data_IF_644495594198
#
_entry.id   IF_644495594198
#
_cell.length_a   1.000
_cell.length_b   1.000
_cell.length_c   1.000
_cell.angle_alpha   90.00
_cell.angle_beta   90.00
_cell.angle_gamma   90.00
#
_symmetry.space_group_name_H-M   'P 1'
#
loop_
_entity.id
_entity.type
_entity.pdbx_description
1 polymer ?
#
# COMPACT_ATOMS: atom_id res chain seq x y z
N UNK A 1 -68.56 -3.58 22.20
CA UNK A 1 -68.36 -4.68 23.09
C UNK A 1 -67.24 -5.27 23.34
N UNK A 2 -66.08 -4.85 23.92
CA UNK A 2 -65.68 -5.70 25.13
C UNK A 2 -65.61 -7.31 24.67
N UNK A 3 -64.54 -8.03 24.98
CA UNK A 3 -63.26 -8.29 26.25
C UNK A 3 -62.25 -9.00 25.84
N UNK A 4 -60.88 -8.02 26.06
CA UNK A 4 -59.95 -8.53 27.03
C UNK A 4 -59.23 -10.00 26.88
N UNK A 5 -57.76 -10.02 26.14
CA UNK A 5 -56.44 -10.19 27.03
C UNK A 5 -56.42 -11.39 28.00
N UNK A 6 -55.67 -12.07 28.32
CA UNK A 6 -54.37 -12.19 28.57
C UNK A 6 -53.51 -13.79 28.12
N UNK A 7 -52.32 -13.80 28.02
CA UNK A 7 -51.23 -14.78 27.79
C UNK A 7 -50.83 -15.58 29.31
N UNK A 8 -49.46 -16.19 29.54
CA UNK A 8 -49.20 -17.33 29.20
C UNK A 8 -48.83 -18.32 30.72
N UNK A 9 -48.50 -19.04 30.94
CA UNK A 9 -46.43 -19.13 30.56
C UNK A 9 -45.80 -20.58 30.47
N UNK A 10 -44.49 -20.33 30.27
CA UNK A 10 -43.19 -21.00 30.45
C UNK A 10 -42.93 -21.99 31.77
N UNK A 11 -42.70 -23.17 31.37
CA UNK A 11 -41.50 -23.82 32.66
C UNK A 11 -40.80 -25.34 31.88
N UNK A 12 -39.62 -25.49 31.12
CA UNK A 12 -38.50 -25.85 31.46
C UNK A 12 -38.78 -27.41 32.11
N UNK A 13 -37.30 -28.18 31.96
CA UNK A 13 -37.09 -29.73 31.64
C UNK A 13 -36.81 -30.56 33.22
N UNK A 14 -37.00 -31.88 32.63
CA UNK A 14 -36.46 -32.74 33.47
C UNK A 14 -36.00 -34.35 33.26
N UNK A 15 -35.63 -34.67 33.94
CA UNK A 15 -34.64 -36.29 33.14
C UNK A 15 -35.18 -37.32 33.72
N UNK A 16 -34.68 -38.72 32.89
CA UNK A 16 -34.17 -40.25 34.28
C UNK A 16 -35.74 -40.74 33.94
N UNK A 17 -36.25 -41.72 33.18
CA UNK A 17 -35.38 -43.10 34.29
C UNK A 17 -35.22 -44.36 33.23
N UNK A 18 -34.40 -45.50 33.78
CA UNK A 18 -34.01 -46.42 33.11
C UNK A 18 -35.13 -47.80 33.20
N UNK A 19 -35.17 -48.39 32.71
CA UNK A 19 -35.75 -50.08 32.92
C UNK A 19 -35.02 -50.54 31.86
N UNK A 20 -34.42 -51.82 32.05
CA UNK A 20 -33.87 -52.70 31.69
C UNK A 20 -34.80 -54.54 30.99
N UNK A 21 -35.00 -54.98 30.25
CA UNK A 21 -34.67 -56.42 30.13
C UNK A 21 -33.97 -57.21 29.10
N UNK A 22 -33.11 -57.91 29.69
CA UNK A 22 -32.27 -59.03 29.55
C UNK A 22 -33.16 -59.59 28.14
N UNK A 23 -32.44 -60.40 26.98
CA UNK A 23 -32.70 -61.60 26.64
C UNK A 23 -31.17 -62.19 25.40
N UNK A 24 -30.49 -62.88 26.13
CA UNK A 24 -29.98 -63.78 25.39
C UNK A 24 -29.31 -63.71 23.95
N UNK A 25 -28.04 -64.06 24.22
CA UNK A 25 -26.48 -64.38 23.51
C UNK A 25 -26.78 -65.26 22.94
N UNK A 26 -26.16 -65.55 21.62
CA UNK A 26 -25.80 -66.87 20.71
C UNK A 26 -24.50 -66.32 19.79
N UNK A 27 -23.58 -66.91 20.10
CA UNK A 27 -22.00 -66.89 19.31
C UNK A 27 -21.92 -68.04 18.69
N UNK A 28 -21.13 -68.53 17.95
CA UNK A 28 -20.13 -68.94 17.33
C UNK A 28 -19.70 -68.53 15.99
N UNK A 29 -18.23 -68.48 15.43
CA UNK A 29 -17.32 -68.39 15.95
C UNK A 29 -15.83 -67.83 15.15
N UNK A 30 -15.03 -66.66 15.69
CA UNK A 30 -13.52 -66.96 15.57
C UNK A 30 -13.07 -67.26 13.92
N UNK A 31 -12.82 -66.00 13.49
CA UNK A 31 -11.42 -65.63 13.08
C UNK A 31 -10.44 -64.83 13.63
N UNK A 32 -9.27 -65.30 14.23
CA UNK A 32 -7.80 -64.38 14.38
C UNK A 32 -7.67 -63.59 13.59
N UNK A 33 -7.39 -61.81 14.02
CA UNK A 33 -6.45 -60.98 13.62
C UNK A 33 -4.44 -61.35 13.36
N UNK A 34 -4.29 -61.86 12.37
CA UNK A 34 -2.97 -61.72 11.45
C UNK A 34 -2.58 -60.62 12.21
N UNK A 35 -1.62 -60.03 12.74
CA UNK A 35 -1.09 -59.36 13.07
C UNK A 35 0.23 -58.95 11.84
N UNK A 36 0.05 -57.95 11.00
CA UNK A 36 0.62 -57.20 10.25
C UNK A 36 1.70 -56.39 10.47
N UNK A 37 2.83 -56.89 10.65
CA UNK A 37 4.41 -55.83 11.24
C UNK A 37 4.41 -54.83 9.97
N UNK A 38 4.59 -53.48 10.81
CA UNK A 38 4.77 -52.61 9.86
C UNK A 38 5.66 -52.68 9.33
N UNK A 39 6.74 -52.56 8.09
CA UNK A 39 7.56 -53.07 7.61
C UNK A 39 8.29 -51.57 8.18
N UNK A 40 9.94 -51.47 8.14
CA UNK A 40 10.43 -50.07 8.60
C UNK A 40 10.54 -49.58 6.65
N UNK A 41 10.30 -48.33 6.74
CA UNK A 41 10.55 -47.35 5.99
C UNK A 41 11.14 -46.29 6.04
N UNK A 42 12.72 -47.05 5.94
CA UNK A 42 13.44 -45.69 5.73
C UNK A 42 13.29 -44.86 5.64
N UNK A 43 13.12 -43.58 5.84
CA UNK A 43 13.33 -42.10 4.87
C UNK A 43 14.95 -42.00 4.59
N UNK A 44 14.49 -42.23 3.44
CA UNK A 44 15.26 -41.23 2.32
C UNK A 44 15.53 -39.87 2.79
N UNK A 45 16.66 -39.42 2.94
CA UNK A 45 17.35 -38.55 3.14
C UNK A 45 16.98 -37.25 1.69
N UNK A 46 16.03 -36.59 1.78
CA UNK A 46 15.78 -35.78 0.98
C UNK A 46 16.09 -34.59 1.28
N UNK A 47 17.83 -34.52 0.38
CA UNK A 47 18.69 -33.42 0.72
C UNK A 47 17.92 -32.18 0.05
N UNK A 48 17.73 -31.20 0.68
CA UNK A 48 17.12 -29.70 0.20
C UNK A 48 18.41 -29.82 -0.67
N UNK A 49 17.49 -29.26 -2.25
CA UNK A 49 18.12 -28.83 -2.86
C UNK A 49 17.93 -27.25 -2.82
N UNK A 50 19.05 -26.63 -2.29
CA UNK A 50 19.00 -25.09 -1.96
C UNK A 50 18.12 -24.29 -3.31
N UNK A 51 17.05 -23.86 -2.87
CA UNK A 51 16.49 -22.85 -3.63
C UNK A 51 17.73 -22.13 -3.82
N UNK A 52 18.71 -21.40 -4.61
CA UNK A 52 19.29 -20.51 -4.92
C UNK A 52 18.60 -19.35 -4.68
N UNK A 53 18.18 -18.63 -3.81
CA UNK A 53 18.10 -17.40 -4.15
C UNK A 53 18.71 -16.82 -4.80
N UNK A 54 18.34 -16.32 -6.31
CA UNK A 54 18.91 -15.73 -7.03
C UNK A 54 18.54 -14.03 -6.36
N UNK A 55 19.73 -13.99 -5.95
CA UNK A 55 19.75 -12.77 -5.37
C UNK A 55 19.40 -11.57 -6.41
N UNK A 56 18.16 -10.96 -6.09
CA UNK A 56 17.79 -9.94 -7.47
C UNK A 56 18.81 -8.33 -6.85
N UNK A 57 19.96 -8.58 -7.36
CA UNK A 57 20.75 -7.33 -7.78
C UNK A 57 19.67 -6.27 -7.98
N UNK A 58 19.01 -5.26 -7.15
CA UNK A 58 18.57 -3.90 -7.30
C UNK A 58 18.63 -3.19 -9.03
N UNK A 59 17.55 -3.90 -9.88
CA UNK A 59 18.03 -3.42 -11.33
C UNK A 59 17.75 -2.26 -10.71
N UNK A 60 18.42 -0.82 -10.90
CA UNK A 60 17.98 0.50 -11.14
C UNK A 60 16.90 0.91 -12.13
N UNK A 61 15.39 0.50 -11.91
CA UNK A 61 14.70 1.03 -12.71
C UNK A 61 14.97 2.39 -12.81
N UNK A 62 15.66 3.16 -13.50
CA UNK A 62 15.46 4.46 -13.88
C UNK A 62 14.52 4.81 -14.87
N UNK A 63 13.29 4.06 -14.06
CA UNK A 63 11.73 4.42 -15.34
C UNK A 63 11.85 6.05 -15.33
N UNK A 64 11.59 6.40 -16.49
CA UNK A 64 11.61 7.66 -16.52
C UNK A 64 10.06 7.90 -16.43
N UNK A 65 9.36 8.93 -15.89
CA UNK A 65 7.99 9.12 -15.14
C UNK A 65 7.01 9.26 -15.87
N UNK A 66 7.51 9.69 -17.29
CA UNK A 66 7.11 9.61 -18.25
C UNK A 66 6.25 8.69 -19.31
N UNK A 67 7.52 7.90 -19.42
CA UNK A 67 6.97 6.06 -19.85
C UNK A 67 5.53 5.44 -18.81
N UNK A 68 5.62 6.04 -17.60
CA UNK A 68 4.96 5.21 -16.71
C UNK A 68 3.13 5.71 -16.98
N UNK A 69 3.44 7.29 -17.30
CA UNK A 69 2.22 8.28 -17.70
C UNK A 69 1.90 7.49 -19.25
N UNK A 70 2.59 7.57 -19.77
CA UNK A 70 2.30 6.85 -21.18
C UNK A 70 1.17 5.73 -20.84
N UNK A 71 2.12 4.55 -20.23
CA UNK A 71 1.86 3.15 -19.92
C UNK A 71 0.52 3.34 -19.79
N UNK A 72 0.31 3.92 -18.37
CA UNK A 72 -0.99 4.34 -17.72
C UNK A 72 -2.34 4.64 -18.87
N UNK A 73 -1.70 5.76 -19.54
CA UNK A 73 -2.54 6.12 -20.69
C UNK A 73 -2.91 5.19 -21.91
N UNK A 74 -2.34 4.33 -22.56
CA UNK A 74 -2.30 3.15 -23.33
C UNK A 74 -2.79 2.43 -22.59
N UNK A 75 -3.00 1.93 -21.44
CA UNK A 75 -3.88 0.37 -21.03
C UNK A 75 -5.54 1.14 -20.69
N UNK A 76 -5.87 2.69 -20.08
CA UNK A 76 -6.70 2.78 -20.13
C UNK A 76 -7.46 3.12 -21.61
N UNK A 77 -6.51 3.36 -23.04
CA UNK A 77 -7.14 3.41 -23.96
C UNK A 77 -7.71 2.41 -24.35
N UNK A 78 -6.67 1.06 -24.11
CA UNK A 78 -6.94 -0.60 -24.26
C UNK A 78 -8.42 -0.38 -23.91
N UNK A 79 -8.72 -0.01 -22.31
CA UNK A 79 -9.77 -0.84 -21.45
C UNK A 79 -10.94 -0.18 -22.39
N UNK A 80 -10.84 1.40 -22.81
CA UNK A 80 -11.95 2.24 -23.31
C UNK A 80 -12.22 1.55 -24.63
N UNK A 81 -11.46 0.88 -25.30
CA UNK A 81 -11.97 -0.09 -26.35
C UNK A 81 -12.30 -1.05 -26.57
N UNK A 82 -12.14 -1.88 -25.36
CA UNK A 82 -12.87 -3.20 -24.72
C UNK A 82 -14.43 -3.14 -24.73
N UNK A 83 -14.53 -2.21 -23.58
CA UNK A 83 -15.82 -1.25 -23.07
C UNK A 83 -16.82 -1.11 -24.26
N UNK A 84 -16.08 -0.39 -25.58
CA UNK A 84 -16.78 -0.01 -26.58
C UNK A 84 -17.31 -1.57 -27.32
N UNK A 85 -16.56 -2.34 -27.54
CA UNK A 85 -16.96 -3.94 -28.21
C UNK A 85 -17.75 -4.67 -27.45
N UNK A 86 -17.55 -4.42 -26.58
CA UNK A 86 -18.33 -5.70 -25.23
C UNK A 86 -19.56 -4.64 -25.11
N UNK A 87 -20.13 -3.76 -25.18
CA UNK A 87 -21.49 -2.88 -25.02
C UNK A 87 -21.78 -3.05 -26.30
N UNK A 88 -21.88 -3.67 -27.36
CA UNK A 88 -22.51 -3.86 -28.91
C UNK A 88 -22.54 -5.49 -28.92
N UNK A 89 -22.09 -6.33 -28.06
CA UNK A 89 -21.98 -7.38 -28.54
C UNK A 89 -22.89 -8.28 -27.56
N UNK A 90 -22.67 -8.16 -26.27
CA UNK A 90 -23.30 -9.01 -24.93
C UNK A 90 -24.17 -7.73 -24.27
N UNK A 91 -25.33 -7.68 -24.50
CA UNK A 91 -26.43 -7.02 -23.85
C UNK A 91 -27.71 -7.76 -23.58
N UNK A 92 -27.34 -8.13 -22.17
CA UNK A 92 -28.88 -9.04 -22.11
C UNK A 92 -30.41 -8.67 -22.43
N UNK A 93 -30.57 -7.44 -22.72
CA UNK A 93 -31.42 -6.65 -23.60
C UNK A 93 -31.98 -7.47 -25.03
N UNK A 94 -30.45 -7.84 -25.72
CA UNK A 94 -30.26 -8.34 -26.91
C UNK A 94 -31.30 -10.19 -27.09
N UNK A 95 -30.79 -9.94 -26.14
CA UNK A 95 -30.99 -11.66 -25.66
C UNK A 95 -32.72 -11.62 -24.78
N UNK A 96 -32.82 -10.93 -23.75
CA UNK A 96 -34.69 -10.76 -24.09
C UNK A 96 -35.48 -10.71 -25.30
N UNK A 97 -35.22 -9.73 -26.10
CA UNK A 97 -35.74 -9.23 -27.16
C UNK A 97 -36.90 -10.29 -27.74
N UNK A 98 -38.25 -10.34 -27.64
CA UNK A 98 -39.26 -11.53 -27.49
C UNK A 98 -38.63 -11.94 -29.51
N UNK A 99 -38.36 -12.92 -29.59
CA UNK A 99 -38.02 -13.66 -31.09
C UNK A 99 -39.09 -12.87 -32.45
N UNK A 100 -40.26 -12.48 -32.18
CA UNK A 100 -41.10 -11.54 -32.80
C UNK A 100 -40.66 -10.26 -33.25
N UNK A 101 -39.83 -9.87 -32.59
CA UNK A 101 -39.25 -8.18 -32.70
C UNK A 101 -38.19 -8.45 -33.46
N UNK A 102 -37.25 -9.49 -33.66
CA UNK A 102 -36.09 -9.98 -34.47
C UNK A 102 -36.35 -10.34 -35.91
N UNK A 103 -37.70 -11.15 -35.89
CA UNK A 103 -38.07 -11.59 -37.45
C UNK A 103 -38.84 -10.39 -38.39
N UNK A 104 -39.67 -9.24 -37.60
CA UNK A 104 -39.59 -7.71 -37.95
C UNK A 104 -38.42 -7.17 -38.41
N UNK A 105 -37.34 -7.28 -37.68
CA UNK A 105 -36.18 -5.91 -38.01
C UNK A 105 -35.43 -7.16 -39.31
N UNK A 106 -35.21 -8.36 -39.20
CA UNK A 106 -35.09 -8.97 -40.23
C UNK A 106 -35.44 -9.16 -41.70
N UNK A 107 -36.65 -8.61 -41.77
CA UNK A 107 -37.92 -8.41 -42.95
C UNK A 107 -37.84 -7.14 -43.22
N UNK A 108 -37.22 -6.26 -42.25
CA UNK A 108 -37.39 -4.79 -42.52
C UNK A 108 -35.86 -4.30 -43.61
N UNK A 109 -34.75 -5.00 -43.31
CA UNK A 109 -33.67 -5.46 -43.73
C UNK A 109 -33.31 -6.04 -45.19
N UNK A 110 -34.48 -6.89 -45.69
CA UNK A 110 -34.57 -7.50 -47.21
C UNK A 110 -35.50 -6.55 -48.05
N UNK A 111 -36.33 -5.52 -47.81
CA UNK A 111 -36.94 -4.72 -48.49
C UNK A 111 -36.85 -3.71 -49.55
N UNK A 112 -35.19 -3.42 -49.44
CA UNK A 112 -35.12 -1.94 -49.75
C UNK A 112 -33.72 -2.37 -51.18
N UNK A 113 -34.21 -3.88 -51.66
CA UNK A 113 -33.85 -4.03 -52.93
C UNK A 113 -34.33 -5.23 -53.66
N UNK A 114 -35.35 -4.22 -54.85
CA UNK A 114 -35.68 -5.18 -55.86
C UNK A 114 -36.82 -3.78 -56.61
N UNK A 115 -36.39 -2.80 -57.05
CA UNK A 115 -37.32 -2.58 -58.57
C UNK A 115 -37.26 -3.09 -59.43
N UNK A 116 -37.95 -4.28 -59.86
CA UNK A 116 -38.48 -3.71 -61.26
C UNK A 116 -39.44 -4.83 -62.09
N UNK A 117 -40.01 -4.63 -62.36
CA UNK A 117 -40.52 -5.47 -63.86
C UNK A 117 -42.21 -6.29 -63.45
N UNK A 118 -42.95 -6.13 -63.35
CA UNK A 118 -43.97 -6.59 -64.56
C UNK A 118 -45.04 -7.82 -64.21
N UNK A 119 -46.41 -7.57 -64.86
CA UNK A 119 -47.68 -7.78 -65.22
C UNK A 119 -48.27 -9.53 -64.41
N UNK A 120 -49.46 -8.98 -63.76
CA UNK A 120 -50.62 -9.89 -64.04
C UNK A 120 -51.18 -11.12 -63.43
N UNK A 121 -52.25 -10.86 -63.18
CA UNK A 121 -53.48 -12.39 -63.06
C UNK A 121 -53.85 -13.06 -61.86
N UNK A 122 -55.02 -13.06 -61.48
CA UNK A 122 -55.81 -13.87 -61.33
C UNK A 122 -55.69 -14.39 -59.46
N UNK A 123 -57.28 -13.63 -58.92
CA UNK A 123 -57.72 -14.75 -57.93
C UNK A 123 -58.47 -15.80 -58.50
N UNK A 124 -58.10 -16.93 -57.13
CA UNK A 124 -59.93 -16.85 -56.61
C UNK A 124 -59.91 -17.13 -55.29
N UNK A 125 -61.13 -16.94 -55.21
CA UNK A 125 -61.97 -16.94 -54.02
C UNK A 125 -61.24 -18.49 -52.92
N UNK A 126 -61.17 -18.57 -51.43
CA UNK A 126 -62.12 -19.45 -50.74
C UNK A 126 -62.04 -19.01 -49.20
N UNK A 127 -63.25 -19.13 -48.90
CA UNK A 127 -64.12 -18.50 -47.69
C UNK A 127 -64.11 -19.77 -46.69
N UNK A 128 -63.12 -19.45 -45.67
CA UNK A 128 -63.12 -20.41 -44.72
C UNK A 128 -62.71 -19.55 -43.54
N UNK A 129 -64.03 -18.82 -42.55
CA UNK A 129 -63.55 -18.42 -41.49
C UNK A 129 -62.86 -19.57 -40.21
N UNK A 130 -61.43 -19.12 -39.81
CA UNK A 130 -61.30 -20.23 -38.62
C UNK A 130 -62.20 -19.58 -37.57
N UNK A 131 -63.37 -20.08 -37.25
CA UNK A 131 -63.81 -20.00 -35.67
C UNK A 131 -62.99 -20.20 -34.44
N UNK A 132 -62.33 -18.57 -34.68
CA UNK A 132 -61.25 -18.65 -33.19
C UNK A 132 -62.41 -18.49 -31.86
N UNK A 133 -62.16 -19.67 -31.53
CA UNK A 133 -62.76 -20.25 -29.61
C UNK A 133 -62.05 -18.76 -28.89
N UNK A 134 -63.00 -18.24 -28.23
CA UNK A 134 -62.61 -17.11 -27.09
C UNK A 134 -61.93 -17.60 -25.90
N UNK A 135 -60.56 -17.84 -26.37
CA UNK A 135 -59.70 -17.68 -25.30
C UNK A 135 -58.66 -16.67 -25.25
N UNK A 136 -58.23 -15.23 -26.38
CA UNK A 136 -57.85 -14.33 -26.53
C UNK A 136 -58.40 -13.30 -25.72
N UNK A 137 -59.71 -13.14 -25.23
CA UNK A 137 -60.66 -12.36 -23.79
C UNK A 137 -59.63 -12.18 -23.21
N UNK A 138 -59.33 -13.05 -22.22
CA UNK A 138 -58.21 -13.19 -21.26
C UNK A 138 -56.90 -12.30 -21.44
N UNK A 139 -56.52 -12.37 -22.67
CA UNK A 139 -54.85 -11.92 -23.28
C UNK A 139 -55.16 -10.27 -23.04
N UNK A 140 -56.28 -9.73 -23.46
CA UNK A 140 -56.49 -8.44 -23.80
C UNK A 140 -56.38 -7.52 -22.38
N UNK A 141 -57.28 -8.40 -21.45
CA UNK A 141 -56.88 -7.27 -20.06
C UNK A 141 -55.72 -7.04 -19.50
N UNK A 142 -54.91 -8.24 -20.08
CA UNK A 142 -53.56 -7.76 -19.49
C UNK A 142 -52.18 -7.30 -20.55
N UNK A 143 -52.85 -6.86 -21.45
CA UNK A 143 -51.71 -5.93 -22.30
C UNK A 143 -51.75 -4.26 -21.77
N UNK A 144 -51.87 -4.14 -20.92
CA UNK A 144 -52.42 -2.53 -20.01
C UNK A 144 -51.30 -2.62 -19.10
N UNK A 145 -50.59 -3.97 -18.59
CA UNK A 145 -49.49 -3.55 -17.52
C UNK A 145 -48.16 -4.07 -18.15
N UNK A 146 -47.12 -3.24 -18.30
CA UNK A 146 -46.07 -3.93 -18.53
C UNK A 146 -45.56 -5.41 -17.76
N UNK A 147 -45.12 -6.34 -18.64
CA UNK A 147 -44.97 -7.54 -17.92
C UNK A 147 -43.96 -7.15 -16.66
N UNK A 148 -44.67 -7.50 -15.62
CA UNK A 148 -44.42 -7.11 -13.76
C UNK A 148 -43.51 -8.91 -13.89
N UNK A 149 -42.70 -9.11 -13.29
CA UNK A 149 -41.83 -10.40 -13.06
C UNK A 149 -43.14 -11.16 -12.55
N UNK A 150 -43.80 -10.60 -11.20
CA UNK A 150 -44.79 -11.71 -10.76
C UNK A 150 -45.80 -12.04 -11.90
N UNK A 151 -46.04 -11.25 -12.84
CA UNK A 151 -47.07 -11.56 -13.96
C UNK A 151 -46.56 -12.75 -14.57
N UNK A 152 -45.45 -12.35 -15.22
CA UNK A 152 -44.98 -13.80 -16.12
C UNK A 152 -44.54 -14.78 -15.38
N UNK A 153 -44.25 -15.12 -13.90
CA UNK A 153 -43.98 -16.00 -13.09
C UNK A 153 -45.44 -17.24 -13.38
N UNK A 154 -46.86 -16.03 -12.98
CA UNK A 154 -48.21 -16.30 -12.80
C UNK A 154 -48.57 -17.64 -14.33
N UNK A 155 -48.30 -16.58 -15.42
CA UNK A 155 -48.61 -17.29 -16.91
C UNK A 155 -47.38 -18.58 -16.67
N UNK A 156 -45.96 -18.39 -16.49
CA UNK A 156 -45.55 -19.63 -16.60
C UNK A 156 -46.01 -20.57 -16.12
N UNK A 157 -46.83 -20.65 -14.63
CA UNK A 157 -47.49 -21.25 -13.80
C UNK A 157 -48.62 -22.33 -15.08
N UNK A 158 -49.39 -20.99 -15.23
CA UNK A 158 -50.76 -21.51 -16.19
C UNK A 158 -50.31 -22.34 -17.23
N UNK A 159 -49.15 -22.05 -18.02
CA UNK A 159 -48.75 -22.78 -19.14
C UNK A 159 -48.37 -23.77 -18.88
N UNK A 160 -47.63 -23.98 -17.65
CA UNK A 160 -47.44 -25.65 -16.91
C UNK A 160 -47.94 -26.39 -16.57
N UNK A 161 -49.38 -25.59 -16.35
CA UNK A 161 -50.91 -26.60 -16.26
C UNK A 161 -51.55 -26.88 -17.14
N UNK A 162 -51.40 -25.87 -18.14
CA UNK A 162 -52.33 -26.41 -19.31
C UNK A 162 -51.24 -27.46 -19.96
N UNK A 163 -50.40 -26.90 -20.54
CA UNK A 163 -48.99 -28.30 -21.09
C UNK A 163 -49.35 -29.46 -20.27
N UNK A 164 -49.52 -29.29 -18.64
CA UNK A 164 -49.70 -30.76 -17.92
C UNK A 164 -50.40 -31.51 -18.23
N UNK A 165 -51.71 -30.76 -18.43
CA UNK A 165 -53.20 -31.21 -18.70
C UNK A 165 -53.08 -31.50 -20.44
N UNK A 166 -52.69 -31.11 -20.98
CA UNK A 166 -53.11 -31.62 -22.37
C UNK A 166 -51.79 -32.38 -22.55
N UNK A 167 -50.71 -32.73 -22.06
CA UNK A 167 -49.82 -33.83 -22.20
C UNK A 167 -50.31 -35.38 -21.46
N UNK A 168 -51.28 -35.04 -20.61
CA UNK A 168 -52.08 -36.21 -20.23
C UNK A 168 -52.90 -36.67 -21.09
N UNK A 169 -53.78 -35.36 -21.23
CA UNK A 169 -54.80 -35.94 -22.09
C UNK A 169 -54.16 -36.66 -23.38
N UNK A 170 -53.52 -36.04 -23.98
CA UNK A 170 -52.94 -36.75 -25.12
C UNK A 170 -52.05 -38.38 -24.91
N UNK A 171 -51.28 -37.98 -24.16
CA UNK A 171 -51.03 -39.65 -23.84
C UNK A 171 -52.12 -40.27 -23.37
N UNK A 172 -53.19 -40.45 -22.52
CA UNK A 172 -54.37 -40.88 -22.37
C UNK A 172 -55.15 -41.34 -24.10
N UNK A 173 -55.34 -40.25 -24.71
CA UNK A 173 -55.55 -40.84 -25.55
C UNK A 173 -55.31 -41.44 -26.80
N UNK A 174 -53.90 -41.44 -27.10
CA UNK A 174 -52.86 -42.39 -27.93
C UNK A 174 -52.70 -43.83 -26.99
N UNK A 175 -52.71 -43.77 -26.06
CA UNK A 175 -52.47 -45.05 -25.35
C UNK A 175 -54.15 -45.80 -25.73
N UNK A 176 -55.26 -45.33 -25.04
CA UNK A 176 -56.35 -45.76 -25.57
C UNK A 176 -56.37 -46.09 -27.12
N UNK A 177 -56.19 -45.17 -27.71
CA UNK A 177 -56.18 -45.67 -29.35
C UNK A 177 -55.15 -46.67 -29.99
N UNK A 178 -54.38 -46.40 -28.85
CA UNK A 178 -53.09 -47.95 -29.21
C UNK A 178 -53.49 -49.04 -28.93
N UNK A 179 -53.89 -49.00 -27.75
CA UNK A 179 -54.61 -50.37 -27.05
C UNK A 179 -55.77 -50.99 -28.08
N UNK A 180 -57.25 -50.05 -28.42
CA UNK A 180 -57.72 -50.67 -29.29
C UNK A 180 -56.97 -50.96 -30.48
N UNK A 181 -56.31 -50.19 -30.94
CA UNK A 181 -55.85 -50.35 -32.23
C UNK A 181 -55.04 -52.11 -32.24
N UNK A 182 -54.36 -52.63 -31.21
CA UNK A 182 -53.52 -53.49 -30.74
C UNK A 182 -54.79 -54.89 -30.47
N UNK A 183 -55.97 -54.46 -30.10
CA UNK A 183 -57.22 -55.30 -29.99
C UNK A 183 -57.77 -55.99 -31.21
N UNK A 184 -57.96 -54.65 -32.03
CA UNK A 184 -58.82 -54.74 -33.06
C UNK A 184 -57.95 -55.15 -34.37
N UNK A 185 -56.57 -54.96 -34.31
CA UNK A 185 -55.57 -55.42 -35.40
C UNK A 185 -55.94 -56.59 -36.13
N UNK A 186 -55.22 -56.91 -36.77
CA UNK A 186 -55.39 -57.97 -37.47
C UNK A 186 -53.78 -58.39 -38.48
N UNK A 187 -52.87 -58.66 -37.89
CA UNK A 187 -52.81 -60.00 -36.70
C UNK A 187 -52.93 -58.93 -35.35
N UNK A 188 -53.58 -59.71 -33.96
CA UNK A 188 -53.71 -59.12 -32.60
C UNK A 188 -52.11 -59.15 -32.11
N UNK A 189 -51.70 -57.57 -31.56
CA UNK A 189 -50.35 -57.73 -31.22
C UNK A 189 -50.42 -58.32 -29.49
N UNK A 190 -50.07 -59.72 -29.52
CA UNK A 190 -50.28 -60.39 -28.24
C UNK A 190 -48.39 -59.66 -27.91
N UNK A 191 -48.71 -58.90 -26.77
CA UNK A 191 -46.94 -58.54 -26.24
C UNK A 191 -46.38 -59.71 -25.41
N UNK A 192 -45.43 -60.48 -25.93
CA UNK A 192 -45.04 -61.78 -24.83
C UNK A 192 -44.54 -61.28 -23.74
N UNK A 193 -43.82 -62.16 -23.09
CA UNK A 193 -43.31 -61.73 -21.79
C UNK A 193 -41.97 -61.36 -22.05
N UNK A 194 -41.57 -62.42 -22.74
CA UNK A 194 -40.00 -61.62 -23.49
C UNK A 194 -39.46 -60.55 -24.00
N UNK A 195 -40.89 -60.23 -24.78
CA UNK A 195 -40.79 -58.60 -25.28
C UNK A 195 -41.08 -57.55 -23.80
N UNK A 196 -41.84 -57.84 -23.03
CA UNK A 196 -41.88 -57.08 -21.96
C UNK A 196 -40.07 -57.17 -21.00
N UNK A 197 -39.37 -58.01 -20.68
CA UNK A 197 -38.52 -58.65 -20.33
C UNK A 197 -37.36 -57.66 -20.93
N UNK A 198 -37.10 -57.33 -22.32
CA UNK A 198 -36.71 -57.05 -23.11
C UNK A 198 -36.56 -55.54 -23.30
N UNK A 199 -37.86 -55.29 -23.13
CA UNK A 199 -38.57 -53.48 -23.20
C UNK A 199 -37.96 -53.01 -21.33
N UNK A 200 -38.31 -53.88 -20.47
CA UNK A 200 -37.77 -53.63 -19.17
C UNK A 200 -36.48 -53.39 -19.18
N UNK A 201 -35.47 -54.61 -19.57
CA UNK A 201 -34.08 -54.01 -19.78
C UNK A 201 -33.46 -52.74 -20.22
N UNK A 202 -34.37 -52.77 -21.79
CA UNK A 202 -33.62 -51.67 -22.47
C UNK A 202 -34.29 -49.89 -21.62
N UNK A 203 -34.98 -49.89 -20.74
CA UNK A 203 -35.41 -48.97 -19.76
C UNK A 203 -34.57 -48.64 -18.55
N UNK A 204 -34.26 -49.75 -17.95
CA UNK A 204 -33.43 -49.76 -16.81
C UNK A 204 -31.95 -49.02 -17.46
N UNK A 205 -31.18 -49.32 -18.38
CA UNK A 205 -30.50 -49.04 -18.98
C UNK A 205 -30.33 -47.84 -19.50
N UNK A 206 -31.99 -47.10 -19.77
CA UNK A 206 -31.68 -45.68 -20.47
C UNK A 206 -32.26 -45.16 -19.26
N UNK A 207 -32.86 -45.87 -18.24
CA UNK A 207 -32.73 -45.00 -17.05
C UNK A 207 -31.41 -44.41 -16.00
N UNK A 208 -30.47 -45.89 -16.20
CA UNK A 208 -29.46 -45.35 -15.25
C UNK A 208 -28.87 -44.41 -16.23
N UNK A 209 -28.62 -44.93 -17.79
CA UNK A 209 -27.46 -43.09 -18.58
C UNK A 209 -28.56 -42.21 -18.48
N UNK A 210 -29.97 -41.59 -18.12
CA UNK A 210 -30.38 -40.59 -17.76
C UNK A 210 -30.25 -40.13 -16.34
N UNK A 211 -30.10 -40.88 -15.50
CA UNK A 211 -29.76 -40.50 -13.78
C UNK A 211 -27.80 -40.45 -14.00
N UNK A 212 -27.57 -40.76 -14.82
CA UNK A 212 -25.88 -40.41 -15.03
C UNK A 212 -25.70 -38.85 -15.11
N UNK A 213 -26.15 -38.93 -16.37
CA UNK A 213 -26.53 -37.79 -17.51
C UNK A 213 -27.06 -36.18 -16.31
N UNK A 214 -27.90 -36.84 -15.47
CA UNK A 214 -28.84 -35.79 -14.52
C UNK A 214 -27.87 -35.04 -13.76
N UNK A 215 -26.66 -36.14 -13.56
CA UNK A 215 -25.77 -36.28 -11.92
C UNK A 215 -24.39 -35.32 -12.89
N UNK A 216 -24.62 -35.86 -13.59
CA UNK A 216 -22.82 -35.00 -14.89
C UNK A 216 -23.71 -33.79 -14.80
N UNK A 217 -25.05 -33.18 -14.97
CA UNK A 217 -25.82 -31.75 -15.56
C UNK A 217 -25.84 -30.98 -14.28
N UNK A 218 -26.13 -31.37 -13.08
CA UNK A 218 -25.96 -31.49 -12.09
C UNK A 218 -24.60 -30.66 -11.81
N UNK A 219 -23.66 -31.46 -11.72
CA UNK A 219 -22.11 -31.19 -11.56
C UNK A 219 -22.05 -29.84 -12.09
N UNK A 220 -22.25 -29.59 -13.43
CA UNK A 220 -21.34 -28.93 -14.20
C UNK A 220 -22.49 -27.55 -14.15
N UNK A 221 -23.51 -27.41 -13.52
CA UNK A 221 -24.13 -26.10 -13.48
C UNK A 221 -23.65 -25.54 -11.65
N UNK A 222 -23.37 -26.40 -11.11
CA UNK A 222 -22.59 -25.88 -9.69
C UNK A 222 -21.52 -25.19 -9.67
N UNK A 223 -20.33 -26.01 -10.83
CA UNK A 223 -19.36 -25.58 -11.62
C UNK A 223 -19.48 -24.45 -12.39
N UNK A 224 -20.57 -24.18 -12.92
CA UNK A 224 -20.65 -22.70 -13.69
C UNK A 224 -21.24 -21.78 -12.63
N UNK A 225 -21.90 -22.13 -11.58
CA UNK A 225 -22.02 -21.26 -10.85
C UNK A 225 -20.90 -20.63 -9.76
N UNK A 226 -20.01 -21.93 -9.56
CA UNK A 226 -18.97 -21.43 -8.57
C UNK A 226 -18.24 -20.57 -9.78
N UNK A 227 -17.68 -20.58 -10.89
CA UNK A 227 -17.12 -19.94 -11.63
C UNK A 227 -17.46 -18.18 -12.34
N UNK A 228 -19.18 -18.82 -12.15
CA UNK A 228 -19.82 -17.40 -12.05
C UNK A 228 -19.10 -16.00 -11.26
N UNK A 229 -19.92 -16.70 -9.93
CA UNK A 229 -19.68 -15.70 -8.61
C UNK A 229 -17.91 -14.98 -8.77
N UNK A 230 -17.48 -16.51 -8.92
CA UNK A 230 -15.68 -15.98 -9.13
C UNK A 230 -15.43 -14.34 -10.43
N UNK A 231 -15.73 -15.10 -11.35
CA UNK A 231 -15.76 -14.09 -12.35
C UNK A 231 -16.46 -12.98 -12.03
N UNK A 232 -17.62 -12.61 -11.42
CA UNK A 232 -18.23 -11.45 -10.94
C UNK A 232 -17.49 -10.91 -9.82
N UNK A 233 -16.90 -11.64 -8.88
CA UNK A 233 -15.83 -10.67 -7.91
C UNK A 233 -14.69 -10.45 -8.56
N UNK A 234 -14.12 -11.21 -9.45
CA UNK A 234 -13.04 -10.89 -10.48
C UNK A 234 -13.33 -9.15 -11.36
N UNK A 235 -14.52 -9.39 -11.85
CA UNK A 235 -14.82 -7.93 -12.53
C UNK A 235 -14.76 -6.91 -11.60
N UNK A 236 -15.77 -6.63 -10.35
CA UNK A 236 -15.60 -5.57 -9.46
C UNK A 236 -14.13 -5.45 -9.42
N UNK A 237 -13.17 -6.19 -9.32
CA UNK A 237 -11.81 -5.92 -8.60
C UNK A 237 -11.36 -5.07 -9.95
N UNK A 238 -11.41 -5.73 -10.68
CA UNK A 238 -11.07 -4.60 -12.16
C UNK A 238 -11.54 -3.73 -12.08
N UNK A 239 -13.17 -3.35 -12.11
CA UNK A 239 -13.54 -2.17 -11.47
C UNK A 239 -13.20 -0.95 -10.75
N UNK A 240 -12.69 -1.35 -9.39
CA UNK A 240 -11.98 -1.01 -8.62
C UNK A 240 -10.55 -0.35 -9.12
N UNK A 241 -10.04 -1.22 -9.80
CA UNK A 241 -8.67 -0.91 -10.37
C UNK A 241 -8.62 0.24 -11.18
N UNK A 242 -9.44 -0.33 -11.81
CA UNK A 242 -9.69 0.59 -13.31
C UNK A 242 -10.05 2.38 -12.89
N UNK A 243 -10.84 2.60 -11.91
CA UNK A 243 -10.71 3.69 -10.76
C UNK A 243 -9.23 4.43 -10.60
N UNK A 244 -8.79 3.75 -9.52
CA UNK A 244 -7.48 3.79 -9.59
C UNK A 244 -6.87 4.05 -10.79
N UNK A 245 -6.91 3.52 -11.62
CA UNK A 245 -5.61 3.79 -12.84
C UNK A 245 -6.65 5.05 -13.51
N UNK A 246 -7.42 5.43 -13.59
CA UNK A 246 -7.59 6.73 -14.07
C UNK A 246 -7.27 8.28 -12.81
N UNK A 247 -7.18 7.80 -11.44
CA UNK A 247 -6.81 8.47 -10.77
C UNK A 247 -5.16 9.16 -10.68
N UNK A 248 -4.41 7.93 -11.07
CA UNK A 248 -2.97 8.42 -11.28
C UNK A 248 -2.09 8.77 -11.79
N UNK A 249 -2.44 9.18 -13.55
CA UNK A 249 -1.84 9.95 -14.10
C UNK A 249 -2.54 11.51 -13.52
N UNK A 250 -3.39 12.02 -12.99
CA UNK A 250 -3.64 13.20 -12.25
C UNK A 250 -2.94 13.48 -10.96
N UNK A 251 -2.40 12.62 -9.85
CA UNK A 251 -1.67 12.48 -8.67
C UNK A 251 -0.16 12.27 -9.42
N UNK A 252 0.01 11.84 -10.18
CA UNK A 252 1.90 11.84 -10.88
C UNK A 252 1.88 12.98 -11.40
N UNK A 253 1.31 13.70 -12.27
CA UNK A 253 1.26 15.61 -12.65
C UNK A 253 1.44 16.09 -11.42
N UNK A 254 0.64 16.07 -10.47
CA UNK A 254 0.78 16.57 -9.08
C UNK A 254 2.36 16.74 -8.55
N UNK A 255 2.99 15.32 -8.23
CA UNK A 255 4.02 14.79 -7.74
C UNK A 255 4.95 15.33 -8.79
N UNK A 256 4.90 15.66 -10.09
CA UNK A 256 5.73 15.99 -10.96
C UNK A 256 5.69 17.71 -11.04
N UNK A 257 4.97 18.14 -10.55
CA UNK A 257 4.61 19.39 -10.24
C UNK A 257 5.39 19.90 -9.05
N UNK A 258 5.41 19.42 -8.24
CA UNK A 258 6.19 19.19 -6.89
C UNK A 258 7.29 19.25 -6.88
N UNK A 259 7.58 18.42 -7.67
CA UNK A 259 9.12 17.72 -8.00
C UNK A 259 9.66 18.99 -8.61
N UNK A 260 9.29 19.23 -9.13
CA UNK A 260 9.37 20.48 -10.31
C UNK A 260 9.87 21.92 -9.13
N UNK A 261 8.75 22.60 -8.42
CA UNK A 261 8.90 23.18 -7.59
C UNK A 261 9.95 23.14 -6.21
N UNK A 262 10.17 22.15 -6.05
CA UNK A 262 11.46 21.92 -4.85
C UNK A 262 12.80 21.79 -5.85
N UNK A 263 12.81 21.42 -7.06
CA UNK A 263 13.62 21.74 -8.11
C UNK A 263 14.18 23.37 -8.38
N UNK A 264 13.21 23.97 -8.59
CA UNK A 264 13.48 25.37 -8.36
C UNK A 264 13.60 25.94 -7.69
N UNK A 265 12.95 25.71 -6.39
CA UNK A 265 13.10 26.28 -4.96
C UNK A 265 14.64 25.91 -4.36
N UNK A 266 15.36 25.15 -4.98
CA UNK A 266 17.16 24.12 -4.62
C UNK A 266 17.66 25.32 -5.93
N UNK A 267 16.54 25.30 -6.90
CA UNK A 267 17.89 26.23 -7.67
C UNK A 267 17.66 27.39 -7.71
N UNK A 268 16.76 27.76 -6.56
CA UNK A 268 16.61 29.57 -6.69
C UNK A 268 16.96 29.98 -5.30
N UNK A 269 17.99 29.12 -4.83
CA UNK A 269 18.92 29.36 -3.40
C UNK A 269 20.64 29.35 -3.97
N UNK A 270 20.77 29.94 -5.32
CA UNK A 270 22.40 30.19 -5.15
C UNK A 270 22.71 31.25 -4.21
N UNK A 271 22.11 32.04 -4.08
CA UNK A 271 22.48 33.38 -3.32
C UNK A 271 22.52 33.11 -1.66
N UNK A 272 22.16 32.66 -1.25
CA UNK A 272 21.87 32.47 0.67
C UNK A 272 23.14 32.04 1.09
N UNK A 273 23.95 30.91 0.61
CA UNK A 273 25.66 30.92 0.77
C UNK A 273 25.71 29.74 0.03
N UNK A 274 26.76 29.81 -0.93
CA UNK A 274 27.04 28.73 -1.55
C UNK A 274 27.85 27.54 -1.24
N UNK A 275 27.95 27.68 0.21
CA UNK A 275 28.60 26.77 0.62
C UNK A 275 27.29 25.53 1.40
N UNK A 276 26.55 26.08 1.51
CA UNK A 276 25.39 25.55 1.91
C UNK A 276 24.50 24.57 1.21
N UNK A 277 24.88 24.65 -0.40
CA UNK A 277 24.14 24.27 -1.60
C UNK A 277 25.14 23.58 -2.03
N UNK A 278 26.42 23.01 -1.59
CA UNK A 278 27.46 21.97 -2.15
C UNK A 278 26.71 20.71 -1.93
N UNK A 279 26.89 19.62 -2.84
CA UNK A 279 26.85 18.48 -2.83
C UNK A 279 27.67 17.66 -1.76
N UNK A 280 27.16 16.78 -1.19
CA UNK A 280 27.95 16.01 0.11
C UNK A 280 29.15 15.72 -0.33
N UNK A 281 30.00 15.57 -1.36
CA UNK A 281 31.20 15.31 -1.37
C UNK A 281 32.04 16.74 -1.74
N UNK A 282 31.60 17.44 -1.76
CA UNK A 282 31.99 18.95 -1.89
C UNK A 282 32.26 19.35 -0.45
N UNK A 283 31.12 19.21 0.45
CA UNK A 283 31.17 19.87 1.54
C UNK A 283 32.01 18.96 2.56
N UNK A 284 31.94 17.72 2.48
CA UNK A 284 33.35 17.01 3.37
C UNK A 284 34.64 17.07 3.07
N UNK A 285 35.04 17.69 1.51
CA UNK A 285 36.42 18.28 1.36
C UNK A 285 36.23 19.83 2.35
N UNK A 286 35.75 20.52 2.24
CA UNK A 286 35.47 21.95 2.56
C UNK A 286 35.45 21.85 4.65
N UNK A 287 35.11 20.55 5.12
CA UNK A 287 35.10 20.67 6.41
C UNK A 287 36.42 20.24 6.97
N UNK A 288 37.38 18.82 5.58
CA UNK A 288 38.57 18.37 5.75
C UNK A 288 39.84 19.99 5.89
N UNK A 289 39.49 20.80 4.74
CA UNK A 289 40.11 21.99 4.91
C UNK A 289 39.96 22.61 6.00
N UNK A 290 38.77 22.84 6.45
CA UNK A 290 38.62 23.93 7.53
C UNK A 290 39.25 22.82 8.98
N UNK A 291 39.08 21.62 8.98
CA UNK A 291 39.66 20.86 10.17
C UNK A 291 41.46 20.87 10.05
N UNK A 292 42.09 21.35 8.51
CA UNK A 292 43.17 21.44 8.82
C UNK A 292 43.46 23.06 9.36
N UNK A 293 42.58 23.89 8.71
CA UNK A 293 43.30 25.17 9.02
C UNK A 293 43.48 25.44 10.65
N UNK A 294 41.80 24.71 11.19
CA UNK A 294 41.66 24.45 12.82
C UNK A 294 43.07 23.93 13.87
N UNK A 295 44.13 22.81 13.11
CA UNK A 295 44.55 22.08 13.51
C UNK A 295 46.36 22.95 13.46
N UNK A 296 46.07 23.48 12.32
CA UNK A 296 47.06 24.63 12.36
C UNK A 296 46.79 26.19 13.23
N UNK A 297 46.28 26.36 13.20
CA UNK A 297 45.55 27.64 13.89
C UNK A 297 46.09 26.97 15.89
N UNK A 298 45.45 25.88 16.20
CA UNK A 298 45.62 24.79 17.49
C UNK A 298 47.28 24.53 17.76
N UNK A 299 47.84 24.32 16.54
CA UNK A 299 49.57 24.11 16.92
C UNK A 299 50.16 25.40 16.98
N UNK A 300 49.33 27.09 16.28
CA UNK A 300 50.29 28.08 16.47
C UNK A 300 49.86 28.66 17.63
N UNK A 301 48.72 28.64 18.31
CA UNK A 301 48.36 28.74 19.40
C UNK A 301 48.88 27.99 20.84
N UNK A 302 49.56 26.69 20.50
CA UNK A 302 50.11 25.77 21.16
C UNK A 302 51.75 26.14 21.72
N UNK A 303 51.96 26.68 20.23
CA UNK A 303 53.80 27.37 20.00
C UNK A 303 53.58 28.98 20.57
N UNK A 304 52.77 29.34 20.71
CA UNK A 304 52.48 31.35 21.53
C UNK A 304 51.90 30.67 22.63
N UNK A 305 51.68 29.98 23.30
CA UNK A 305 50.92 29.04 24.96
C UNK A 305 52.45 28.93 25.13
N UNK A 306 53.11 28.22 25.12
CA UNK A 306 54.82 27.75 25.12
C UNK A 306 55.82 28.89 25.18
N UNK A 307 55.57 29.99 24.93
CA UNK A 307 56.09 31.37 24.55
C UNK A 307 55.59 32.23 25.22
N UNK A 308 54.54 32.50 25.39
CA UNK A 308 54.13 33.31 26.65
C UNK A 308 54.47 33.20 28.20
N UNK A 309 55.14 31.95 27.95
CA UNK A 309 55.47 32.21 29.96
C UNK A 309 56.26 32.87 30.02
N UNK A 310 57.31 32.29 29.06
CA UNK A 310 58.69 32.63 29.19
C UNK A 310 59.31 34.33 29.07
N UNK A 311 57.91 34.52 27.75
CA UNK A 311 57.98 36.01 27.80
C UNK A 311 57.33 36.67 29.33
N UNK A 312 56.61 36.22 29.65
CA UNK A 312 55.80 36.93 31.27
C UNK A 312 56.90 36.60 32.29
N UNK A 313 57.94 35.38 32.26
CA UNK A 313 58.90 35.83 32.78
C UNK A 313 60.18 36.89 32.67
N UNK A 314 60.51 36.90 31.82
CA UNK A 314 61.15 37.87 31.30
C UNK A 314 60.52 39.48 31.36
N UNK A 315 59.43 39.44 31.27
CA UNK A 315 58.91 40.67 31.39
C UNK A 315 59.34 40.59 32.75
N UNK A 316 58.50 40.28 33.97
CA UNK A 316 58.75 39.87 35.51
C UNK A 316 60.33 40.78 36.21
N UNK A 317 60.82 40.04 35.50
CA UNK A 317 62.50 40.10 35.70
C UNK A 317 62.63 41.55 35.32
N UNK A 318 62.47 41.99 34.10
CA UNK A 318 62.81 43.46 33.70
C UNK A 318 62.08 44.45 34.79
N UNK A 319 60.71 43.99 35.17
CA UNK A 319 60.00 44.77 36.31
C UNK A 319 60.65 44.82 37.44
N UNK A 320 61.30 44.13 38.24
CA UNK A 320 62.01 44.08 39.20
C UNK A 320 63.23 44.73 38.57
N UNK A 321 64.11 44.55 38.17
CA UNK A 321 65.06 45.27 37.68
C UNK A 321 64.48 47.01 37.79
N UNK A 322 63.48 46.98 36.77
CA UNK A 322 63.11 48.99 37.08
C UNK A 322 62.64 49.06 37.72
N UNK A 323 61.90 48.27 38.90
CA UNK A 323 61.65 48.80 40.28
C UNK A 323 62.65 48.97 41.19
N UNK A 324 64.71 47.88 41.36
CA UNK A 324 65.26 48.20 41.75
C UNK A 324 66.05 49.43 41.37
N UNK A 325 65.77 50.05 40.66
CA UNK A 325 66.43 51.05 39.27
C UNK A 325 65.73 52.47 39.65
N UNK A 326 64.76 52.26 40.01
CA UNK A 326 63.27 53.20 40.38
C UNK A 326 63.85 53.79 41.82
N UNK A 327 63.89 52.62 42.78
CA UNK A 327 64.41 52.81 44.39
C UNK A 327 65.83 53.28 44.57
N UNK A 328 66.67 52.89 43.64
CA UNK A 328 68.10 53.62 43.56
C UNK A 328 68.14 55.08 43.07
N UNK A 329 67.48 55.32 41.96
CA UNK A 329 67.46 56.76 41.72
C UNK A 329 66.73 57.45 42.67
N UNK A 330 65.70 56.82 43.73
CA UNK A 330 65.38 57.84 44.62
C UNK A 330 65.75 57.79 46.02
N UNK A 331 66.87 56.89 45.92
CA UNK A 331 67.81 57.19 47.09
C UNK A 331 68.81 57.66 46.81
N UNK A 332 69.60 57.63 45.68
CA UNK A 332 70.27 58.63 44.93
C UNK A 332 70.09 60.12 44.80
N UNK A 333 68.91 60.38 44.60
CA UNK A 333 67.85 61.82 44.95
C UNK A 333 67.66 62.39 46.07
N UNK A 334 67.42 61.16 47.18
CA UNK A 334 67.01 61.80 48.49
C UNK A 334 69.09 61.98 48.47
N UNK A 335 69.65 61.10 48.63
CA UNK A 335 70.93 61.32 49.21
C UNK A 335 71.90 62.77 48.41
N UNK A 336 71.55 63.05 46.86
CA UNK A 336 71.44 64.66 46.65
C UNK A 336 70.83 65.78 47.20
N UNK A 337 69.78 65.23 47.24
CA UNK A 337 68.99 66.49 48.04
C UNK A 337 69.47 67.06 49.61
N UNK A 338 69.67 66.02 49.98
CA UNK A 338 70.25 65.66 51.78
C UNK A 338 71.43 66.39 51.80
N UNK A 339 72.68 65.94 50.65
CA UNK A 339 73.95 66.85 50.64
C UNK A 339 73.66 68.13 50.08
N UNK A 340 72.40 68.23 49.13
CA UNK A 340 72.34 69.59 48.97
C UNK A 340 71.63 70.41 50.14
N UNK A 341 70.56 69.46 50.75
CA UNK A 341 70.24 70.13 52.40
C UNK A 341 71.57 70.37 53.31
N UNK A 342 72.20 69.80 53.61
CA UNK A 342 73.50 69.56 54.18
C UNK A 342 74.46 70.96 54.19
N UNK A 343 74.96 70.82 52.62
CA UNK A 343 75.28 72.41 51.67
C UNK A 343 74.60 73.57 52.40
N UNK A 344 73.44 73.31 51.86
CA UNK A 344 72.49 74.86 52.44
C UNK A 344 72.49 75.04 53.93
N UNK A 345 72.30 73.91 54.55
CA UNK A 345 71.99 74.06 56.34
C UNK A 345 73.51 74.47 56.69
N UNK A 346 75.22 74.23 56.73
CA UNK A 346 76.02 74.47 56.22
C UNK A 346 76.75 76.00 56.03
N UNK A 347 75.83 76.50 54.46
CA UNK A 347 75.53 78.05 54.40
C UNK A 347 75.02 78.92 55.13
N UNK A 348 73.62 78.71 55.60
CA UNK A 348 72.88 79.40 56.10
C UNK A 348 73.61 79.39 57.92
N UNK A 349 74.34 78.32 58.51
CA UNK A 349 74.67 78.00 59.56
C UNK A 349 75.89 78.31 59.84
N UNK A 350 76.61 79.46 58.16
CA UNK A 350 78.00 80.01 58.28
C UNK A 350 79.29 79.56 58.52
N UNK A 351 79.07 77.46 58.37
CA UNK A 351 80.10 76.78 58.98
C UNK A 351 80.80 76.27 58.14
N UNK A 352 81.00 76.23 56.79
CA UNK A 352 81.94 75.40 55.94
C UNK A 352 83.37 76.41 55.91
N UNK A 353 83.41 77.56 55.54
CA UNK A 353 84.74 78.39 55.83
C UNK A 353 84.76 78.57 57.49
N UNK A 354 83.96 78.48 58.34
CA UNK A 354 84.87 78.37 60.19
C UNK A 354 85.56 77.43 60.12
N UNK A 355 84.78 76.02 59.74
CA UNK A 355 85.47 75.08 60.48
C UNK A 355 87.08 74.57 60.00
N UNK A 356 87.20 75.27 58.41
CA UNK A 356 88.36 74.80 57.56
C UNK A 356 89.57 76.48 58.49
N UNK A 357 88.66 77.78 57.99
CA UNK A 357 89.09 79.02 59.46
C UNK A 357 89.53 78.66 60.71
N UNK A 358 88.91 77.66 61.31
CA UNK A 358 89.29 77.30 62.82
C UNK A 358 90.40 76.36 63.19
N UNK A 359 90.26 75.32 61.92
CA UNK A 359 91.65 74.73 61.85
C UNK A 359 92.64 75.35 60.88
N UNK A 360 92.46 76.92 60.41
CA UNK A 360 93.45 77.15 59.94
C UNK A 360 94.30 78.52 60.87
N UNK A 361 93.20 79.04 61.93
CA UNK A 361 93.66 79.66 63.06
C UNK A 361 94.58 78.88 64.01
N UNK A 362 94.23 77.74 64.37
CA UNK A 362 94.14 76.64 65.16
C UNK A 362 95.79 76.23 64.39
N UNK A 363 96.00 76.05 63.22
CA UNK A 363 96.88 75.77 62.52
C UNK A 363 98.25 76.61 62.86
N UNK A 364 97.96 78.02 62.93
CA UNK A 364 98.64 79.49 62.57
C UNK A 364 98.91 79.67 63.89
N UNK A 365 97.95 79.48 65.09
CA UNK A 365 98.33 79.88 66.41
C UNK A 365 99.63 78.37 66.84
N UNK A 366 99.66 77.61 67.11
CA UNK A 366 100.12 76.00 66.70
C UNK A 366 101.48 76.76 66.33
N UNK A 367 101.58 77.41 64.94
CA UNK A 367 102.96 77.84 64.83
C UNK A 367 103.71 78.73 64.90
N UNK A 368 102.72 80.01 65.15
CA UNK A 368 103.36 81.15 65.98
C UNK A 368 103.60 80.57 67.83
N UNK A 369 102.96 79.30 68.32
CA UNK A 369 103.77 79.01 69.75
C UNK A 369 104.83 78.54 69.46
N UNK A 370 105.36 77.27 68.50
CA UNK A 370 106.12 76.89 67.74
C UNK A 370 107.52 78.21 67.45
N UNK A 371 107.29 78.73 66.88
CA UNK A 371 108.03 80.10 66.44
C UNK A 371 108.26 80.42 67.93
N UNK A 372 107.78 80.69 68.57
CA UNK A 372 108.21 81.43 70.07
C UNK A 372 109.03 80.82 70.85
N UNK A 373 109.06 79.28 70.70
CA UNK A 373 109.66 78.02 71.96
C UNK A 373 110.50 78.24 70.95
N UNK A 374 110.90 78.12 69.57
CA UNK A 374 111.86 78.03 68.80
C UNK A 374 112.57 79.67 68.91
N UNK A 375 112.49 80.19 69.36
CA UNK A 375 113.07 81.56 69.66
C UNK A 375 113.32 82.60 67.79
N UNK A 376 112.91 82.51 67.38
CA UNK A 376 112.95 82.84 65.72
C UNK A 376 112.22 84.13 65.70
N UNK A 377 112.80 85.25 65.94
CA UNK A 377 112.36 86.47 65.79
C UNK A 377 112.73 87.35 64.38
N UNK A 378 112.10 87.36 63.51
CA UNK A 378 111.67 88.25 62.60
C UNK A 378 110.26 88.04 61.62
#
# INVERSE_FOLDING_TARGET
MGLRRTPPPEAAPAATAATSSTSQATIPPGTTPRAVTPRAVTPRTATPRARSTRSATPRSISSDPTAHLQRAAEVLQALNGLDASTRDEITIIKISNPISSALHSASENNISSRNDDDTNDQQPNSSTAPRTSDVSAHSASSALDAPTPASLEADLAHYKELFAKLRFSYVEQVTKEKFIRAIVGDPPLIVTPQENADLEASNVAAKASLKALKTEVALLVEDLESRSRELAARYERVKLDRVKLKELPGKMEELQKRVNELRTKQAIQPGSLPEMNLPLAKTVVLVEERRQKARELERQVEQLSSLAPRKRKEMERLQIEVTALAAKRTQVTAAAREAKRRRENAQKAGGADDEMEAKGRWYRASEAALREVLGLKE
#
